data_IF_775689306399
#
_entry.id   IF_775689306399
#
_cell.length_a   1.000
_cell.length_b   1.000
_cell.length_c   1.000
_cell.angle_alpha   90.00
_cell.angle_beta   90.00
_cell.angle_gamma   90.00
#
_symmetry.space_group_name_H-M   'P 1'
#
loop_
_entity.id
_entity.type
_entity.pdbx_description
1 polymer ?
#
# COMPACT_ATOMS: atom_id res chain seq x y z
N UNK A 1 16.09 -10.60 -9.94
CA UNK A 1 14.45 -10.97 -9.94
C UNK A 1 13.67 -9.78 -9.69
N UNK A 2 13.59 -8.98 -8.27
CA UNK A 2 13.12 -7.57 -7.93
C UNK A 2 12.83 -7.25 -8.67
N UNK A 3 14.33 -6.36 -9.52
CA UNK A 3 14.17 -5.41 -10.78
C UNK A 3 13.35 -5.92 -11.72
N UNK A 4 13.43 -7.14 -12.08
CA UNK A 4 12.28 -7.60 -13.23
C UNK A 4 11.03 -7.41 -12.51
N UNK A 5 10.17 -7.67 -11.64
CA UNK A 5 8.87 -7.80 -10.89
C UNK A 5 8.56 -5.89 -11.14
N UNK A 6 9.62 -4.83 -10.83
CA UNK A 6 8.97 -3.81 -10.74
C UNK A 6 9.38 -3.44 -11.95
N UNK A 7 10.30 -3.79 -12.93
CA UNK A 7 9.84 -3.20 -14.86
C UNK A 7 8.94 -3.94 -15.04
N UNK A 8 8.06 -5.23 -14.86
CA UNK A 8 7.13 -5.36 -15.28
C UNK A 8 5.76 -4.87 -14.98
N UNK A 9 5.72 -4.40 -13.89
CA UNK A 9 4.43 -3.78 -13.17
C UNK A 9 4.00 -2.66 -13.92
N UNK A 10 4.53 -1.68 -14.51
CA UNK A 10 4.11 -0.51 -15.20
C UNK A 10 3.04 -1.13 -16.54
N UNK A 11 3.92 -2.04 -17.01
CA UNK A 11 3.32 -3.22 -18.27
C UNK A 11 2.13 -3.38 -18.19
N UNK A 12 2.01 -3.94 -17.29
CA UNK A 12 0.71 -4.74 -16.76
C UNK A 12 -0.60 -3.43 -16.58
N UNK A 13 -0.03 -2.37 -15.84
CA UNK A 13 -1.12 -0.97 -15.29
C UNK A 13 -1.23 -0.95 -16.96
N UNK A 14 -0.74 -0.34 -17.63
CA UNK A 14 -0.95 0.10 -19.19
C UNK A 14 -1.66 -1.11 -20.15
N UNK A 15 -1.44 -2.53 -19.94
CA UNK A 15 -2.47 -3.71 -20.13
C UNK A 15 -3.95 -3.65 -19.74
N UNK A 16 -3.49 -3.35 -18.70
CA UNK A 16 -5.16 -3.10 -17.82
C UNK A 16 -6.04 -1.70 -18.42
N UNK A 17 -5.37 -0.69 -18.26
CA UNK A 17 -5.95 1.03 -18.63
C UNK A 17 -5.90 0.84 -20.30
N UNK A 18 -5.04 0.40 -21.06
CA UNK A 18 -5.88 -0.38 -22.38
C UNK A 18 -7.31 -0.83 -22.60
N UNK A 19 -7.69 -2.30 -21.81
CA UNK A 19 -8.20 -2.71 -21.30
C UNK A 19 -10.00 -1.98 -20.83
N UNK A 20 -9.56 -0.64 -20.10
CA UNK A 20 -10.24 -0.20 -20.19
C UNK A 20 -10.80 1.26 -20.91
N UNK A 21 -10.19 1.21 -22.63
CA UNK A 21 -9.92 2.55 -23.22
C UNK A 21 -9.60 3.25 -22.97
N UNK A 22 -8.24 3.66 -22.00
CA UNK A 22 -7.26 4.18 -22.74
C UNK A 22 -7.39 5.27 -20.97
N UNK A 23 -7.92 4.80 -20.48
CA UNK A 23 -8.64 6.19 -19.03
C UNK A 23 -8.48 5.31 -17.88
N UNK A 24 -7.27 6.02 -17.39
CA UNK A 24 -6.41 5.80 -15.99
C UNK A 24 -7.54 5.67 -14.72
N UNK A 25 -8.71 6.96 -15.15
CA UNK A 25 -9.39 7.04 -13.76
C UNK A 25 -9.94 5.70 -13.48
N UNK A 26 -10.55 5.24 -14.25
CA UNK A 26 -11.00 3.76 -14.23
C UNK A 26 -10.54 2.82 -13.37
N UNK A 27 -9.20 2.91 -13.09
CA UNK A 27 -8.11 1.97 -12.87
C UNK A 27 -8.03 2.25 -11.06
N UNK A 28 -8.02 1.24 -10.35
CA UNK A 28 -7.94 1.36 -8.68
C UNK A 28 -6.81 0.63 -8.69
N UNK A 29 -5.74 0.63 -7.56
CA UNK A 29 -4.31 -0.19 -7.72
C UNK A 29 -4.74 -0.66 -6.14
N UNK A 30 -4.77 -1.78 -5.79
CA UNK A 30 -4.70 -2.49 -4.76
C UNK A 30 -3.53 -3.68 -4.18
N UNK A 31 -3.07 -3.29 -3.12
CA UNK A 31 -2.16 -3.73 -3.13
C UNK A 31 -2.25 -4.46 -1.09
N UNK A 32 -1.53 -5.37 -1.16
CA UNK A 32 -1.71 -6.63 0.56
C UNK A 32 -0.33 -6.81 0.29
N UNK A 33 -0.17 -6.51 2.21
CA UNK A 33 1.32 -6.52 2.63
C UNK A 33 2.22 -6.06 2.28
N UNK A 34 3.15 -7.07 1.98
CA UNK A 34 4.47 -6.83 1.30
C UNK A 34 3.99 -6.18 -0.49
N UNK A 35 2.95 -6.72 -1.01
CA UNK A 35 1.90 -5.81 -2.40
C UNK A 35 2.05 -4.40 -2.09
N UNK A 36 1.62 -3.65 -0.99
CA UNK A 36 1.02 -2.26 -0.43
C UNK A 36 2.61 -1.23 -1.04
N UNK A 37 3.76 -1.95 -0.75
CA UNK A 37 5.02 -1.54 -0.90
C UNK A 37 5.17 -1.56 -3.16
N UNK A 38 4.79 -2.33 -3.00
CA UNK A 38 4.90 -2.26 -4.63
C UNK A 38 3.67 -1.70 -5.37
N UNK A 39 2.65 -1.57 -4.89
CA UNK A 39 1.70 -0.57 -5.13
C UNK A 39 1.98 1.06 -4.91
N UNK A 40 2.11 1.13 -3.68
CA UNK A 40 2.89 2.50 -3.51
C UNK A 40 3.71 3.04 -4.47
N UNK A 41 4.70 2.42 -4.53
CA UNK A 41 5.82 2.56 -5.79
C UNK A 41 4.80 2.84 -7.30
N UNK A 42 4.82 2.04 -7.77
CA UNK A 42 3.87 2.18 -8.75
C UNK A 42 3.00 3.51 -8.97
N UNK A 43 2.29 3.16 -8.02
CA UNK A 43 0.98 4.29 -7.95
C UNK A 43 2.10 6.06 -8.04
N UNK A 44 3.04 6.40 -6.89
CA UNK A 44 4.12 7.50 -6.97
C UNK A 44 5.01 7.88 -8.21
N UNK A 45 5.08 6.66 -9.21
CA UNK A 45 5.33 7.14 -10.42
C UNK A 45 4.68 7.35 -11.51
N UNK A 46 3.71 6.91 -11.10
CA UNK A 46 2.56 7.54 -12.35
C UNK A 46 1.84 8.35 -11.79
N UNK A 47 1.91 8.91 -10.55
CA UNK A 47 1.58 10.49 -10.43
C UNK A 47 2.49 11.32 -10.61
N UNK A 48 3.78 11.03 -10.86
CA UNK A 48 5.03 12.03 -11.13
C UNK A 48 4.59 12.08 -12.82
N UNK A 49 4.52 10.89 -13.33
CA UNK A 49 4.11 11.02 -15.17
C UNK A 49 2.68 11.49 -15.38
N UNK A 50 1.87 12.22 -14.56
CA UNK A 50 0.31 12.46 -14.36
C UNK A 50 -0.36 11.79 -15.26
N UNK A 51 -0.45 10.26 -15.30
CA UNK A 51 -1.11 9.40 -15.64
C UNK A 51 -1.24 8.54 -14.27
N UNK A 52 -2.20 9.63 -13.66
CA UNK A 52 -2.78 9.14 -11.78
C UNK A 52 -3.98 7.88 -11.97
N UNK A 53 -4.19 6.54 -11.22
CA UNK A 53 -5.24 5.78 -10.94
C UNK A 53 -6.06 6.78 -10.97
N UNK A 54 -7.80 5.93 -10.51
CA UNK A 54 -8.72 6.62 -9.45
C UNK A 54 -8.02 6.29 -8.10
N UNK A 55 -7.60 5.69 -7.87
CA UNK A 55 -7.32 5.78 -6.13
C UNK A 55 -6.15 4.51 -5.87
N UNK A 56 -5.35 4.42 -4.61
CA UNK A 56 -4.54 3.40 -4.37
C UNK A 56 -5.69 2.63 -3.12
N UNK A 57 -5.63 1.10 -3.10
CA UNK A 57 -6.05 0.90 -1.37
C UNK A 57 -4.56 -0.09 -1.12
N UNK A 58 -4.21 0.11 0.61
CA UNK A 58 -3.00 -0.11 1.29
C UNK A 58 -3.68 -1.15 2.39
N UNK A 59 -3.41 -2.69 1.97
CA UNK A 59 -4.29 -3.53 3.22
C UNK A 59 -2.90 -4.06 3.46
N UNK A 60 -3.44 -4.16 5.23
CA UNK A 60 -2.25 -4.03 5.89
C UNK A 60 -0.45 -3.58 5.80
N UNK A 61 -0.72 -2.65 5.53
CA UNK A 61 0.97 -2.17 4.44
C UNK A 61 2.08 -2.02 5.95
N UNK A 62 2.99 -1.59 5.26
CA UNK A 62 4.23 -1.38 6.15
C UNK A 62 4.55 0.20 5.91
N UNK A 63 5.01 0.58 6.95
CA UNK A 63 5.51 1.81 6.91
C UNK A 63 6.76 2.44 6.41
N UNK A 64 7.86 1.38 7.09
CA UNK A 64 9.12 1.77 6.83
C UNK A 64 9.53 0.47 7.37
N UNK A 65 10.41 -0.75 6.53
CA UNK A 65 10.85 -1.71 6.93
C UNK A 65 12.26 -2.00 7.74
N UNK A 66 12.76 -0.88 7.58
CA UNK A 66 14.52 -0.53 7.61
C UNK A 66 14.58 -0.10 9.09
N UNK A 67 13.88 0.73 9.54
CA UNK A 67 13.82 1.24 10.35
C UNK A 67 13.59 0.80 11.71
N UNK A 68 12.09 -0.15 11.51
CA UNK A 68 11.68 -1.35 12.48
C UNK A 68 12.41 -2.27 12.45
N UNK A 69 12.35 -2.93 11.46
CA UNK A 69 13.58 -4.43 11.43
C UNK A 69 14.80 -4.21 12.62
N UNK A 70 15.17 -2.78 12.48
CA UNK A 70 17.12 -2.91 12.98
C UNK A 70 16.33 -2.13 14.50
N UNK A 71 15.05 -1.86 15.22
CA UNK A 71 14.51 -1.60 16.54
C UNK A 71 13.55 -2.32 16.89
N UNK A 72 12.76 -3.67 17.11
CA UNK A 72 12.09 -4.22 17.38
C UNK A 72 11.86 -5.55 17.74
N UNK A 73 11.17 -5.79 19.33
CA UNK A 73 12.23 -7.27 19.52
C UNK A 73 11.11 -8.69 18.22
N UNK A 74 10.15 -7.82 17.78
CA UNK A 74 9.56 -8.93 16.76
C UNK A 74 10.49 -9.15 15.49
N UNK A 75 11.33 -8.59 15.24
CA UNK A 75 12.58 -8.87 14.43
C UNK A 75 12.91 -10.23 14.38
N UNK A 76 12.92 -10.89 15.24
CA UNK A 76 13.32 -12.72 15.58
C UNK A 76 12.40 -12.81 14.93
N UNK A 77 10.64 -13.12 15.10
CA UNK A 77 9.75 -13.71 14.30
C UNK A 77 9.84 -13.58 12.48
N UNK A 78 10.43 -12.31 12.06
CA UNK A 78 10.11 -11.82 10.83
C UNK A 78 11.78 -12.78 10.45
N UNK A 79 13.08 -12.99 11.02
CA UNK A 79 14.36 -13.05 10.70
C UNK A 79 14.37 -15.06 10.39
N UNK A 80 13.04 -15.68 11.03
CA UNK A 80 12.85 -16.80 10.64
C UNK A 80 11.74 -17.36 9.29
N UNK A 81 11.52 -16.51 8.84
CA UNK A 81 10.96 -16.72 7.63
C UNK A 81 12.15 -16.85 6.20
N UNK A 82 12.12 -18.03 5.95
CA UNK A 82 13.21 -18.78 5.00
C UNK A 82 13.17 -17.55 3.85
N UNK A 83 12.47 -16.46 3.11
CA UNK A 83 12.42 -15.38 2.16
C UNK A 83 12.43 -14.04 3.04
N UNK A 84 12.49 -13.96 3.83
CA UNK A 84 12.85 -13.11 5.02
C UNK A 84 14.48 -12.09 4.22
N UNK A 85 15.13 -13.22 4.42
CA UNK A 85 16.64 -12.68 3.88
C UNK A 85 16.72 -12.63 2.49
N UNK A 86 15.96 -13.05 2.10
CA UNK A 86 16.33 -12.84 0.39
C UNK A 86 15.31 -11.99 -0.37
N UNK A 87 14.44 -11.53 0.17
CA UNK A 87 13.29 -10.80 0.28
C UNK A 87 13.81 -8.90 0.61
N UNK A 88 14.06 -9.23 1.90
CA UNK A 88 14.82 -7.56 2.61
C UNK A 88 16.04 -7.77 2.49
N UNK A 89 17.06 -8.88 2.61
CA UNK A 89 18.35 -8.01 2.97
C UNK A 89 19.43 -7.96 1.60
N UNK A 90 18.87 -8.57 0.60
CA UNK A 90 19.07 -8.52 -0.83
C UNK A 90 18.43 -7.33 -1.42
N UNK A 91 17.64 -7.63 -1.67
CA UNK A 91 16.99 -5.87 -2.12
C UNK A 91 17.03 -4.61 -1.32
N UNK A 92 17.34 -4.85 -0.24
CA UNK A 92 18.01 -3.37 0.69
C UNK A 92 19.13 -3.12 0.35
N UNK A 93 20.66 -3.99 -0.01
CA UNK A 93 21.51 -4.34 -0.04
C UNK A 93 22.37 -3.76 -1.31
N UNK A 94 21.38 -4.48 -2.80
CA UNK A 94 21.51 -3.91 -4.03
C UNK A 94 21.30 -2.98 -4.90
N UNK A 95 20.15 -2.33 -4.00
CA UNK A 95 19.59 -1.20 -4.92
C UNK A 95 18.29 -0.10 -3.84
N UNK A 96 18.82 1.28 -4.22
CA UNK A 96 17.81 2.39 -3.36
C UNK A 96 16.24 1.78 -3.28
N UNK A 97 15.44 0.83 -3.74
CA UNK A 97 14.37 0.67 -3.42
C UNK A 97 14.12 0.26 -2.12
N UNK A 98 14.38 0.85 -1.12
CA UNK A 98 13.45 0.80 0.19
C UNK A 98 12.52 0.63 0.06
N UNK A 99 11.32 0.25 0.59
CA UNK A 99 10.06 -0.12 1.11
C UNK A 99 10.16 1.21 2.14
N UNK A 100 9.90 1.98 1.39
CA UNK A 100 10.22 3.82 1.92
C UNK A 100 8.90 3.90 1.64
N UNK A 101 6.85 3.42 1.98
CA UNK A 101 6.31 3.70 1.76
C UNK A 101 6.05 4.96 2.39
N UNK A 102 6.44 5.65 3.30
CA UNK A 102 6.35 7.04 4.08
C UNK A 102 6.99 7.77 2.86
N UNK A 103 7.73 7.81 2.08
CA UNK A 103 8.67 9.22 1.51
C UNK A 103 7.50 9.00 0.11
N UNK A 104 7.17 7.53 0.19
CA UNK A 104 6.59 7.76 -1.56
C UNK A 104 5.29 8.32 -1.19
N UNK A 105 3.90 7.89 -0.51
CA UNK A 105 2.83 8.72 0.24
C UNK A 105 2.87 10.08 -0.47
N UNK A 106 4.32 10.82 -0.21
CA UNK A 106 4.04 12.27 -0.04
C UNK A 106 4.28 12.59 -2.01
N UNK A 107 4.19 11.86 -2.50
CA UNK A 107 4.35 12.02 -4.15
C UNK A 107 2.75 11.14 -4.69
N UNK A 108 1.97 10.48 -4.44
CA UNK A 108 0.50 10.38 -4.34
C UNK A 108 -0.32 11.08 -4.51
N UNK A 109 -1.07 11.63 -5.17
CA UNK A 109 -2.12 12.70 -5.64
C UNK A 109 -3.63 12.15 -5.58
N UNK A 110 -3.61 10.59 -5.77
CA UNK A 110 -4.73 9.99 -6.15
C UNK A 110 -5.35 9.89 -4.61
N UNK A 111 -6.80 9.92 -4.19
CA UNK A 111 -7.54 9.00 -3.13
C UNK A 111 -6.66 7.94 -2.97
N UNK A 112 -6.30 7.75 -1.20
CA UNK A 112 -6.32 6.56 -0.83
C UNK A 112 -6.80 6.36 0.61
N UNK A 113 -6.90 4.78 0.35
CA UNK A 113 -7.68 3.74 1.46
C UNK A 113 -6.62 2.99 1.84
N UNK A 114 -6.19 3.47 3.21
CA UNK A 114 -5.84 2.22 4.22
C UNK A 114 -6.48 1.15 4.91
N UNK A 115 -6.39 -0.01 5.11
CA UNK A 115 -7.24 -1.00 5.96
C UNK A 115 -6.39 -1.77 6.53
N UNK A 116 -6.47 -1.91 7.81
CA UNK A 116 -5.81 -2.62 9.05
C UNK A 116 -6.73 -3.34 9.76
N UNK A 117 -6.44 -4.30 10.08
CA UNK A 117 -7.18 -5.00 11.38
C UNK A 117 -5.99 -4.68 12.75
N UNK A 118 -6.84 -4.11 13.94
CA UNK A 118 -5.93 -4.29 15.28
C UNK A 118 -5.11 -5.43 15.60
N UNK A 119 -5.84 -6.55 15.77
CA UNK A 119 -5.13 -7.63 15.49
C UNK A 119 -4.33 -8.46 14.69
N UNK A 120 -3.50 -7.86 13.83
CA UNK A 120 -2.88 -7.81 12.74
C UNK A 120 -1.14 -8.17 13.50
N UNK A 121 -1.16 -9.61 13.31
CA UNK A 121 0.13 -10.29 14.14
C UNK A 121 1.46 -10.38 13.27
N UNK A 122 1.02 -10.03 11.99
CA UNK A 122 2.11 -9.97 10.95
C UNK A 122 2.51 -9.09 10.62
N UNK A 123 1.74 -7.85 10.65
CA UNK A 123 2.19 -6.53 10.52
C UNK A 123 1.97 -5.66 11.36
N UNK A 124 2.26 -5.04 12.10
CA UNK A 124 1.70 -4.33 13.42
C UNK A 124 0.55 -3.38 13.38
N UNK A 125 -0.24 -3.36 13.42
CA UNK A 125 -1.10 -2.08 13.32
C UNK A 125 -1.28 -0.71 13.69
N UNK A 126 -0.13 -0.39 14.14
CA UNK A 126 0.95 0.72 14.25
C UNK A 126 1.29 1.59 13.13
N UNK A 127 1.83 0.65 12.22
CA UNK A 127 2.62 0.88 10.99
C UNK A 127 1.91 1.89 10.05
N UNK A 128 0.20 0.73 9.68
CA UNK A 128 -0.74 1.75 9.48
C UNK A 128 -1.11 3.22 9.62
N UNK A 129 -1.56 3.04 11.02
CA UNK A 129 -1.71 4.37 11.46
C UNK A 129 -0.63 5.37 11.42
N UNK A 130 0.71 4.96 11.39
CA UNK A 130 1.72 5.62 11.22
C UNK A 130 1.68 6.45 9.58
N UNK A 131 1.40 5.67 8.92
CA UNK A 131 1.65 5.87 7.12
C UNK A 131 0.31 6.66 7.08
N UNK A 132 -0.96 6.54 7.69
CA UNK A 132 -2.08 7.94 7.46
C UNK A 132 -1.48 9.07 7.95
N UNK A 133 -0.90 9.23 9.62
CA UNK A 133 -0.32 9.79 10.12
C UNK A 133 0.24 10.50 8.98
N UNK A 134 1.83 10.28 8.51
CA UNK A 134 2.69 10.21 7.46
C UNK A 134 1.52 11.17 6.41
N UNK A 135 0.97 10.44 5.69
CA UNK A 135 0.14 10.70 4.47
C UNK A 135 -0.61 12.17 5.05
N UNK A 136 -1.63 12.29 6.09
CA UNK A 136 -2.13 13.59 6.43
C UNK A 136 -0.91 14.57 6.46
N UNK A 137 -0.27 14.67 6.99
CA UNK A 137 0.69 15.25 7.79
C UNK A 137 1.88 16.41 6.30
N UNK A 138 2.20 14.97 5.20
CA UNK A 138 3.23 15.68 3.90
C UNK A 138 2.24 15.70 2.50
N UNK A 139 0.72 15.43 2.08
CA UNK A 139 -0.08 15.24 1.06
C UNK A 139 -0.34 16.86 1.11
N UNK A 140 -0.51 17.33 -0.34
CA UNK A 140 -1.32 18.79 -0.36
C UNK A 140 -3.08 18.12 0.18
N UNK A 141 -3.21 19.56 0.38
CA UNK A 141 -4.81 19.21 0.72
C UNK A 141 -5.93 19.49 -0.35
N UNK A 142 -4.89 19.92 -1.74
CA UNK A 142 -5.78 19.84 -2.70
C UNK A 142 -5.73 18.31 -3.63
N UNK A 143 -5.12 17.38 -2.82
CA UNK A 143 -4.83 16.06 -3.51
C UNK A 143 -6.04 15.35 -2.90
N UNK A 144 -6.37 14.21 -3.80
CA UNK A 144 -7.34 13.13 -3.25
C UNK A 144 -7.48 12.68 -1.93
N UNK A 145 -8.32 12.37 -0.94
CA UNK A 145 -8.09 12.22 0.47
C UNK A 145 -7.89 10.72 0.62
N UNK A 146 -7.28 10.86 1.86
CA UNK A 146 -6.53 9.77 2.42
C UNK A 146 -7.40 9.09 3.73
N UNK A 147 -7.72 7.97 3.74
CA UNK A 147 -8.60 7.30 5.03
C UNK A 147 -8.05 6.31 5.16
N UNK A 148 -8.06 6.13 6.58
CA UNK A 148 -8.17 4.83 7.06
C UNK A 148 -9.47 3.53 7.79
N UNK A 149 -9.41 2.79 7.61
CA UNK A 149 -10.28 2.02 7.90
C UNK A 149 -9.92 0.99 9.00
N UNK A 150 -10.12 0.97 10.15
CA UNK A 150 -9.77 -0.33 11.11
C UNK A 150 -10.32 -0.75 11.62
N UNK A 151 -10.25 -1.90 11.76
CA UNK A 151 -11.06 -3.39 12.32
C UNK A 151 -10.27 -3.67 13.58
N UNK A 152 -11.59 -3.71 14.00
CA UNK A 152 -11.58 -4.06 15.98
C UNK A 152 -10.87 -5.39 16.02
N UNK A 153 -9.94 -5.49 16.74
CA UNK A 153 -9.24 -6.71 17.54
C UNK A 153 -10.61 -8.06 17.27
N UNK A 154 -11.72 -7.37 18.18
CA UNK A 154 -12.56 -9.00 17.84
C UNK A 154 -13.21 -9.58 17.25
N UNK A 155 -12.84 -8.52 16.04
CA UNK A 155 -13.39 -9.29 14.57
C UNK A 155 -12.62 -10.55 14.19
N UNK A 156 -10.93 -10.60 14.82
CA UNK A 156 -10.53 -11.78 14.33
C UNK A 156 -9.74 -11.51 13.11
N UNK A 157 -9.93 -10.61 12.11
CA UNK A 157 -9.57 -10.99 10.97
C UNK A 157 -7.91 -11.05 10.87
N UNK A 158 -7.50 -10.43 11.57
CA UNK A 158 -6.10 -10.30 11.28
C UNK A 158 -4.95 -10.28 10.33
N UNK A 159 -3.89 -10.22 9.41
CA UNK A 159 -3.44 -10.01 8.35
C UNK A 159 -4.05 -10.50 7.38
N UNK A 160 -5.15 -11.52 7.08
CA UNK A 160 -5.55 -12.18 5.87
C UNK A 160 -7.00 -11.67 6.16
N UNK A 161 -7.85 -11.85 6.73
CA UNK A 161 -9.53 -11.75 6.70
C UNK A 161 -10.17 -11.03 7.00
N UNK A 162 -9.57 -9.48 6.54
CA UNK A 162 -10.44 -7.97 6.22
C UNK A 162 -11.53 -8.50 5.30
N UNK A 163 -10.98 -9.15 4.42
CA UNK A 163 -11.73 -9.78 2.66
C UNK A 163 -13.17 -10.38 3.49
N UNK A 164 -13.26 -11.14 4.94
CA UNK A 164 -14.45 -11.32 5.10
C UNK A 164 -15.47 -10.56 6.09
N UNK A 165 -15.09 -9.15 6.32
CA UNK A 165 -15.48 -8.12 6.32
C UNK A 165 -17.18 -7.96 5.65
N UNK A 166 -18.52 -8.32 6.11
CA UNK A 166 -19.37 -7.83 5.47
C UNK A 166 -19.83 -6.44 5.09
N UNK A 167 -19.28 -5.41 5.39
CA UNK A 167 -19.00 -4.40 5.28
C UNK A 167 -18.19 -3.84 4.16
N UNK A 168 -17.08 -4.57 4.02
CA UNK A 168 -15.92 -4.15 3.00
C UNK A 168 -16.61 -3.97 1.14
N UNK A 169 -17.44 -4.79 1.19
CA UNK A 169 -17.94 -3.92 -0.44
C UNK A 169 -19.01 -3.17 -0.52
N UNK A 170 -19.33 -2.41 0.89
CA UNK A 170 -19.66 -0.70 0.64
C UNK A 170 -18.94 -0.09 0.97
N UNK A 171 -17.73 -0.23 1.54
CA UNK A 171 -16.90 0.70 1.59
C UNK A 171 -15.85 1.13 0.65
N UNK A 172 -15.91 0.22 -0.11
CA UNK A 172 -14.92 -0.10 -1.43
C UNK A 172 -16.05 0.34 -2.35
N UNK A 173 -17.33 0.16 -2.38
CA UNK A 173 -18.27 1.14 -3.48
C UNK A 173 -17.79 2.88 -2.82
N UNK A 174 -18.18 3.18 -1.81
CA UNK A 174 -17.99 4.68 -1.52
C UNK A 174 -16.47 5.07 -1.95
N UNK A 175 -15.72 4.53 -1.69
CA UNK A 175 -14.21 4.86 -1.76
C UNK A 175 -14.27 5.17 -3.49
N UNK A 176 -15.07 4.15 -4.28
CA UNK A 176 -14.52 4.30 -5.63
C UNK A 176 -15.96 5.58 -6.43
N UNK A 177 -16.72 6.05 -5.55
CA UNK A 177 -17.66 6.61 -5.53
C UNK A 177 -16.98 7.98 -5.61
N UNK A 178 -16.10 8.09 -4.37
CA UNK A 178 -14.98 9.38 -3.87
C UNK A 178 -14.17 9.96 -4.76
N UNK A 179 -13.31 8.80 -5.04
CA UNK A 179 -12.59 8.92 -6.53
C UNK A 179 -12.94 9.19 -7.89
N UNK A 180 -14.30 8.67 -8.30
CA UNK A 180 -15.15 9.48 -9.52
C UNK A 180 -15.13 11.37 -9.40
N UNK A 181 -15.19 11.14 -7.67
CA UNK A 181 -15.87 12.92 -7.83
C UNK A 181 -14.38 13.91 -7.46
N UNK A 182 -13.22 12.96 -7.30
CA UNK A 182 -11.94 13.77 -7.47
C UNK A 182 -11.30 13.97 -9.14
#
# INVERSE_FOLDING_TARGET
MCLEMYSNIPQVYDWVVAGCGGDSSRVVVWGHSLGTGVAGHLVSLLCLESNNPAGLVLESPFNNIADEVRNHPMCWVWSKMPWFDWFFTKSLADNDVGFVTDQRIALIDCPVLILHAEDDAVVPYKLGVALYETAQSCRSPDWGPVQLQSYSSDLGYGHKYICRDPGLPQLIRDFLEMCRNC
#
